data_IF_986180502119
#
_entry.id   IF_986180502119
#
_cell.length_a   1.000
_cell.length_b   1.000
_cell.length_c   1.000
_cell.angle_alpha   90.00
_cell.angle_beta   90.00
_cell.angle_gamma   90.00
#
_symmetry.space_group_name_H-M   'P 1'
#
loop_
_entity.id
_entity.type
_entity.pdbx_description
1 polymer ?
#
# COMPACT_ATOMS: atom_id res chain seq x y z
N UNK A 1 -15.74 40.88 17.53
CA UNK A 1 -14.50 40.28 18.30
C UNK A 1 -14.39 39.49 16.92
N UNK A 2 -12.94 39.42 16.68
CA UNK A 2 -11.74 38.88 15.84
C UNK A 2 -11.77 37.22 15.96
N UNK A 3 -12.27 36.70 15.37
CA UNK A 3 -12.25 35.27 15.23
C UNK A 3 -10.63 34.64 14.94
N UNK A 4 -9.63 34.81 15.65
CA UNK A 4 -8.38 34.41 15.52
C UNK A 4 -8.02 33.11 14.61
N UNK A 5 -7.52 33.42 13.04
CA UNK A 5 -7.20 32.35 12.42
C UNK A 5 -6.90 31.30 13.58
N UNK A 6 -7.15 30.02 13.24
CA UNK A 6 -6.57 28.64 13.75
C UNK A 6 -5.40 27.83 12.72
N UNK A 7 -4.48 29.09 12.93
CA UNK A 7 -3.00 28.71 11.82
C UNK A 7 -1.78 27.81 12.70
N UNK A 8 -2.21 27.01 12.48
CA UNK A 8 -0.87 25.71 12.49
C UNK A 8 -0.99 24.76 11.42
N UNK A 9 0.32 24.47 10.44
CA UNK A 9 -0.05 23.71 9.69
C UNK A 9 1.46 23.51 9.28
N UNK A 10 2.28 23.97 10.25
CA UNK A 10 3.96 23.21 10.19
C UNK A 10 4.49 22.44 10.44
N UNK A 11 5.51 22.10 8.72
CA UNK A 11 6.19 20.89 8.67
C UNK A 11 7.20 20.90 9.89
N UNK A 12 6.65 19.59 10.69
CA UNK A 12 7.55 18.99 11.70
C UNK A 12 9.14 18.20 11.01
N UNK A 13 8.23 16.94 10.20
CA UNK A 13 8.97 16.01 9.81
C UNK A 13 8.87 15.96 8.34
N UNK A 14 10.10 15.67 7.57
CA UNK A 14 9.91 15.48 6.35
C UNK A 14 10.41 13.89 6.53
N UNK A 15 9.23 12.95 6.03
CA UNK A 15 9.38 11.24 5.39
C UNK A 15 9.86 10.91 4.08
N UNK A 16 10.55 10.26 4.01
CA UNK A 16 11.08 9.58 2.86
C UNK A 16 11.84 8.32 2.24
N UNK A 17 11.65 7.71 1.72
CA UNK A 17 12.32 6.18 1.27
C UNK A 17 11.55 5.53 0.01
N UNK A 18 11.53 4.28 0.25
CA UNK A 18 11.07 3.11 -0.60
C UNK A 18 10.04 2.30 0.30
N UNK A 19 9.10 2.32 -0.36
CA UNK A 19 7.81 1.87 0.78
C UNK A 19 7.93 0.12 0.60
N UNK A 20 8.62 -0.33 -0.11
CA UNK A 20 8.84 -1.52 -0.38
C UNK A 20 10.14 -1.73 -0.07
N UNK A 21 10.82 -0.91 0.95
CA UNK A 21 12.59 -1.68 1.34
C UNK A 21 12.57 -0.69 2.91
N UNK A 22 12.57 0.47 2.94
CA UNK A 22 12.78 1.49 4.20
C UNK A 22 12.11 2.65 3.72
N UNK A 23 12.36 3.35 5.14
CA UNK A 23 11.30 4.78 5.52
C UNK A 23 12.61 4.98 6.38
N UNK A 24 13.34 6.52 6.05
CA UNK A 24 13.75 7.67 7.02
C UNK A 24 12.70 8.67 6.92
N UNK A 25 13.21 9.24 8.42
CA UNK A 25 12.52 10.78 8.65
C UNK A 25 13.89 11.65 9.22
N UNK A 26 13.90 12.81 8.58
CA UNK A 26 14.50 14.10 9.06
C UNK A 26 13.61 15.04 10.11
N UNK A 27 13.69 16.14 10.93
CA UNK A 27 13.18 17.65 11.25
C UNK A 27 13.49 18.09 9.72
N UNK A 28 12.25 19.07 9.88
CA UNK A 28 12.11 20.02 8.67
C UNK A 28 13.30 20.69 8.85
N UNK A 29 13.75 21.30 9.99
CA UNK A 29 15.11 22.14 9.63
C UNK A 29 16.05 21.25 8.86
N UNK A 30 16.69 20.25 9.24
CA UNK A 30 17.57 19.20 8.37
C UNK A 30 16.99 19.30 6.99
N UNK A 31 16.21 18.88 7.09
CA UNK A 31 15.37 19.07 5.37
C UNK A 31 15.39 19.98 4.62
N UNK A 32 15.33 21.54 5.15
CA UNK A 32 15.50 22.67 4.89
C UNK A 32 16.94 23.22 4.15
N UNK A 33 17.60 22.81 5.48
CA UNK A 33 18.81 23.32 5.05
C UNK A 33 19.85 22.70 4.14
N UNK A 34 19.35 21.36 3.80
CA UNK A 34 19.63 20.18 2.60
C UNK A 34 19.28 20.41 1.30
N UNK A 35 18.36 21.03 1.52
CA UNK A 35 17.60 21.82 -0.12
C UNK A 35 18.31 22.93 -0.60
N UNK A 36 18.53 23.97 0.67
CA UNK A 36 19.11 24.99 0.24
C UNK A 36 20.73 24.57 -0.12
N UNK A 37 21.29 23.67 0.44
CA UNK A 37 23.03 23.34 -0.36
C UNK A 37 22.97 22.89 -1.52
N UNK A 38 22.04 21.62 -1.90
CA UNK A 38 22.01 20.95 -2.80
C UNK A 38 20.92 21.72 -3.78
N UNK A 39 19.93 22.65 -3.81
CA UNK A 39 19.47 23.45 -4.61
C UNK A 39 19.51 23.56 -5.85
N UNK A 40 21.15 23.84 -6.52
CA UNK A 40 21.99 24.66 -7.47
C UNK A 40 22.01 23.18 -8.28
N UNK A 41 21.29 21.91 -7.84
CA UNK A 41 21.77 20.47 -8.75
C UNK A 41 20.62 20.42 -9.37
N UNK A 42 19.26 20.39 -8.67
CA UNK A 42 18.21 20.15 -8.88
C UNK A 42 17.16 20.76 -9.87
N UNK A 43 17.09 22.15 -10.29
CA UNK A 43 16.60 23.15 -11.00
C UNK A 43 16.29 22.68 -12.33
N UNK A 44 17.22 21.55 -12.72
CA UNK A 44 17.08 21.41 -14.37
C UNK A 44 16.37 19.99 -14.72
N UNK A 45 15.29 19.67 -13.40
CA UNK A 45 14.45 18.46 -13.48
C UNK A 45 12.95 18.94 -13.24
N UNK A 46 12.70 20.02 -12.96
CA UNK A 46 11.37 20.60 -12.50
C UNK A 46 10.93 21.60 -13.01
N UNK A 47 11.52 22.26 -14.19
CA UNK A 47 11.19 23.32 -15.26
C UNK A 47 10.25 22.76 -16.61
N UNK A 48 10.41 21.46 -16.72
CA UNK A 48 9.22 21.07 -17.87
C UNK A 48 7.71 20.37 -17.52
N UNK A 49 7.28 20.41 -16.20
CA UNK A 49 5.84 20.60 -16.19
C UNK A 49 5.09 22.05 -16.50
N UNK A 50 5.01 22.56 -17.87
CA UNK A 50 4.27 23.18 -18.25
C UNK A 50 3.92 22.83 -19.95
N UNK A 51 3.13 22.28 -20.45
CA UNK A 51 2.71 21.99 -21.53
C UNK A 51 1.22 21.03 -21.93
N UNK A 52 0.35 21.77 -21.94
CA UNK A 52 -1.10 20.97 -21.91
C UNK A 52 -1.00 20.15 -23.98
N UNK A 53 -1.58 19.30 -23.60
CA UNK A 53 -2.07 18.77 -24.91
C UNK A 53 -3.60 18.37 -25.00
N UNK A 54 -4.13 19.76 -25.75
CA UNK A 54 -4.94 19.51 -27.19
C UNK A 54 -4.05 19.18 -28.14
N UNK A 55 -4.09 17.37 -28.92
CA UNK A 55 -3.85 17.41 -29.82
C UNK A 55 -3.56 15.78 -30.15
N UNK A 56 -4.87 15.58 -30.45
CA UNK A 56 -4.80 13.94 -31.55
C UNK A 56 -3.99 14.05 -32.42
N UNK A 57 -3.81 12.45 -32.50
CA UNK A 57 -3.20 11.69 -34.06
C UNK A 57 -4.11 10.72 -34.10
N UNK A 58 -5.01 11.01 -35.12
CA UNK A 58 -5.82 9.94 -35.86
C UNK A 58 -4.80 9.02 -36.79
N UNK A 59 -4.72 7.90 -36.97
CA UNK A 59 -4.62 7.43 -37.91
C UNK A 59 -4.94 5.67 -37.42
N UNK A 60 -6.21 4.77 -37.08
CA UNK A 60 -6.42 3.67 -37.06
C UNK A 60 -5.37 2.13 -37.91
N UNK A 61 -5.40 1.00 -37.47
CA UNK A 61 -5.81 -0.07 -37.88
C UNK A 61 -6.42 -0.63 -37.14
N UNK A 62 -7.67 -1.24 -37.89
CA UNK A 62 -8.78 -2.05 -37.55
C UNK A 62 -8.79 -3.59 -37.87
N UNK A 63 -9.44 -4.66 -36.95
CA UNK A 63 -9.81 -5.76 -36.89
C UNK A 63 -8.43 -6.22 -36.02
N UNK A 64 -8.97 -6.96 -34.58
CA UNK A 64 -10.00 -7.74 -34.75
C UNK A 64 -11.12 -7.90 -33.55
N UNK A 65 -12.22 -7.58 -33.39
CA UNK A 65 -13.32 -7.74 -32.14
C UNK A 65 -14.51 -9.07 -32.95
N UNK A 66 -14.31 -9.94 -32.13
CA UNK A 66 -15.76 -10.44 -31.98
C UNK A 66 -15.07 -12.07 -30.85
N UNK A 67 -15.15 -11.80 -29.85
CA UNK A 67 -15.80 -12.81 -29.35
C UNK A 67 -15.57 -12.77 -27.46
N UNK A 68 -16.70 -12.09 -26.66
CA UNK A 68 -16.77 -11.74 -25.73
C UNK A 68 -17.73 -12.63 -25.46
N UNK A 69 -17.44 -13.90 -24.74
CA UNK A 69 -18.81 -15.20 -24.46
C UNK A 69 -18.76 -15.41 -23.38
N UNK A 70 -18.86 -15.19 -22.25
CA UNK A 70 -19.01 -15.80 -21.01
C UNK A 70 -17.90 -15.98 -20.11
N UNK A 71 -17.39 -15.00 -19.23
CA UNK A 71 -16.26 -15.29 -18.43
C UNK A 71 -17.57 -15.23 -17.19
N UNK A 72 -17.42 -16.49 -16.56
CA UNK A 72 -17.95 -17.02 -14.99
C UNK A 72 -16.32 -16.78 -13.91
N UNK A 73 -16.55 -15.59 -13.41
CA UNK A 73 -14.84 -15.63 -12.32
C UNK A 73 -16.16 -17.04 -11.31
N UNK A 74 -15.25 -17.72 -11.64
CA UNK A 74 -15.53 -19.06 -10.57
C UNK A 74 -13.67 -19.06 -10.37
N UNK A 75 -13.71 -19.03 -8.97
CA UNK A 75 -12.34 -19.86 -8.34
C UNK A 75 -11.23 -18.96 -8.49
N UNK A 76 -10.73 -17.98 -7.51
CA UNK A 76 -9.36 -17.82 -7.35
C UNK A 76 -8.92 -18.98 -7.08
N UNK A 77 -8.03 -20.38 -7.64
CA UNK A 77 -7.24 -21.13 -7.53
C UNK A 77 -5.86 -20.21 -7.35
N UNK A 78 -5.51 -20.51 -6.08
CA UNK A 78 -4.34 -20.08 -5.46
C UNK A 78 -3.36 -20.97 -7.04
N UNK A 79 -2.69 -19.67 -7.43
CA UNK A 79 -1.38 -19.89 -8.52
C UNK A 79 -0.32 -20.40 -7.46
N UNK A 80 -0.36 -21.54 -7.22
CA UNK A 80 0.51 -22.45 -6.77
C UNK A 80 2.11 -22.59 -7.80
N UNK A 81 2.90 -21.85 -7.37
CA UNK A 81 3.77 -21.83 -8.40
C UNK A 81 4.72 -23.37 -7.79
N UNK A 82 4.26 -24.44 -8.48
CA UNK A 82 4.97 -25.61 -9.02
C UNK A 82 6.22 -25.47 -9.69
N UNK A 83 6.97 -24.49 -9.36
CA UNK A 83 8.38 -25.28 -10.07
C UNK A 83 9.16 -26.12 -9.60
N UNK A 84 9.19 -27.10 -10.49
CA UNK A 84 9.78 -28.28 -10.15
C UNK A 84 11.54 -27.97 -9.87
N UNK A 85 11.61 -28.62 -8.79
CA UNK A 85 13.48 -28.41 -9.11
C UNK A 85 14.23 -28.74 -9.57
N UNK A 86 15.05 -27.46 -10.22
CA UNK A 86 16.41 -27.61 -10.57
C UNK A 86 16.89 -26.27 -10.06
N UNK A 87 18.80 -27.02 -10.44
CA UNK A 87 19.59 -25.42 -9.79
C UNK A 87 19.74 -24.03 -10.38
N UNK A 88 20.71 -23.18 -9.57
CA UNK A 88 20.36 -21.97 -10.11
C UNK A 88 20.70 -20.85 -12.00
N UNK A 89 19.75 -21.12 -12.34
CA UNK A 89 19.50 -20.59 -13.67
C UNK A 89 19.59 -19.25 -13.58
N UNK A 90 20.45 -18.29 -13.59
CA UNK A 90 20.67 -16.93 -14.25
C UNK A 90 19.25 -16.26 -14.12
N UNK A 91 18.97 -15.22 -13.48
CA UNK A 91 17.69 -14.94 -13.12
C UNK A 91 17.32 -13.66 -14.85
N UNK A 92 16.66 -13.88 -15.70
CA UNK A 92 16.29 -13.22 -16.58
C UNK A 92 16.39 -11.65 -16.34
N UNK A 93 17.07 -11.41 -17.51
CA UNK A 93 16.96 -9.63 -17.64
C UNK A 93 15.54 -9.01 -17.15
N UNK A 94 14.97 -9.69 -17.78
CA UNK A 94 12.93 -9.30 -17.39
C UNK A 94 12.23 -9.16 -16.19
N UNK A 95 13.08 -9.13 -15.21
CA UNK A 95 13.05 -8.72 -13.74
C UNK A 95 12.07 -7.85 -13.33
N UNK A 96 10.99 -7.74 -12.87
CA UNK A 96 10.25 -6.47 -12.27
C UNK A 96 11.68 -5.31 -12.00
N UNK A 97 10.89 -4.48 -12.88
CA UNK A 97 12.45 -3.26 -12.90
C UNK A 97 12.70 -2.68 -11.72
N UNK A 98 14.04 -3.36 -11.78
CA UNK A 98 15.05 -3.12 -10.14
C UNK A 98 15.09 -1.75 -10.48
N UNK A 99 14.74 -1.17 -9.08
CA UNK A 99 15.27 0.44 -8.74
C UNK A 99 16.76 0.24 -8.89
N UNK A 100 17.24 0.92 -10.04
CA UNK A 100 18.82 1.30 -10.67
C UNK A 100 18.80 2.79 -9.30
N UNK A 101 17.72 3.07 -8.78
CA UNK A 101 17.95 4.51 -8.30
C UNK A 101 18.78 4.93 -7.07
N UNK A 102 20.12 5.38 -7.39
CA UNK A 102 21.25 5.81 -6.46
C UNK A 102 20.70 6.89 -5.33
N UNK A 103 18.74 6.87 -5.28
CA UNK A 103 18.40 7.68 -4.44
C UNK A 103 18.40 7.27 -3.05
N UNK A 104 19.90 7.47 -2.61
CA UNK A 104 20.26 7.62 -1.21
C UNK A 104 20.39 9.11 -1.19
N UNK A 105 19.57 9.78 -1.08
CA UNK A 105 19.25 11.14 -0.12
C UNK A 105 19.71 10.57 1.21
N UNK A 106 20.43 10.79 1.41
CA UNK A 106 21.22 11.18 2.48
C UNK A 106 21.15 12.41 3.12
N UNK A 107 19.76 12.97 3.33
CA UNK A 107 19.86 14.02 4.18
C UNK A 107 20.45 14.01 5.69
N UNK A 108 21.20 15.30 5.87
CA UNK A 108 21.72 14.97 7.01
C UNK A 108 20.70 14.74 8.65
N UNK A 109 21.08 14.25 9.42
CA UNK A 109 19.86 14.08 11.17
C UNK A 109 18.89 12.93 10.59
N UNK A 110 18.95 12.44 9.48
CA UNK A 110 18.31 11.66 9.03
C UNK A 110 18.08 10.04 9.89
N UNK A 111 17.10 9.23 11.06
CA UNK A 111 16.55 8.43 11.42
C UNK A 111 15.98 7.43 10.66
N UNK A 112 16.70 6.39 10.32
CA UNK A 112 15.47 4.76 10.44
C UNK A 112 14.94 4.86 10.76
N UNK A 113 13.28 4.78 10.47
CA UNK A 113 11.80 4.98 10.93
C UNK A 113 11.42 3.12 10.68
N UNK A 114 11.77 2.60 9.84
CA UNK A 114 11.21 1.20 9.07
C UNK A 114 12.23 0.69 7.97
N UNK A 115 12.23 -0.21 7.78
CA UNK A 115 13.15 -1.47 6.94
C UNK A 115 12.38 -2.85 6.82
N UNK A 116 12.46 -3.19 5.49
CA UNK A 116 12.14 -4.46 5.30
C UNK A 116 12.92 -5.77 5.66
N UNK A 117 11.91 -5.97 6.67
CA UNK A 117 12.97 -7.93 6.98
C UNK A 117 13.02 -8.24 6.04
N UNK A 118 14.27 -9.12 5.44
CA UNK A 118 14.55 -10.50 4.71
C UNK A 118 13.13 -11.59 4.87
N UNK A 119 12.44 -12.09 3.44
CA UNK A 119 11.72 -13.09 3.88
C UNK A 119 11.75 -14.24 4.02
N UNK A 120 11.12 -15.54 5.20
CA UNK A 120 11.58 -16.54 4.88
C UNK A 120 11.73 -17.26 3.70
N UNK A 121 12.82 -18.67 4.11
CA UNK A 121 13.00 -19.37 2.55
C UNK A 121 11.44 -19.53 2.35
N UNK A 122 10.77 -20.38 2.89
CA UNK A 122 9.88 -20.87 2.88
C UNK A 122 8.60 -20.02 2.52
N UNK A 123 8.92 -18.37 2.23
CA UNK A 123 7.66 -17.53 1.83
C UNK A 123 7.14 -18.23 0.09
N UNK A 124 7.35 -18.62 -0.53
CA UNK A 124 6.69 -18.91 -1.24
C UNK A 124 5.38 -20.40 -1.25
N UNK A 125 5.72 -21.06 0.11
CA UNK A 125 4.75 -21.99 0.10
C UNK A 125 3.42 -21.34 1.01
N UNK A 126 3.53 -20.07 1.46
CA UNK A 126 2.87 -19.65 2.38
C UNK A 126 2.49 -17.94 1.92
N UNK A 127 1.89 -17.80 0.42
CA UNK A 127 1.50 -16.60 0.20
C UNK A 127 2.58 -15.51 -0.10
N UNK A 128 3.64 -16.04 -0.29
CA UNK A 128 4.90 -14.56 0.63
C UNK A 128 4.90 -14.28 1.44
N UNK A 129 3.88 -14.32 2.45
CA UNK A 129 4.17 -14.10 3.67
C UNK A 129 5.47 -13.67 4.64
N UNK A 130 5.68 -12.23 4.68
CA UNK A 130 6.59 -12.20 6.00
C UNK A 130 6.53 -13.12 7.21
N UNK A 131 7.43 -13.51 8.12
CA UNK A 131 7.38 -14.00 9.63
C UNK A 131 6.14 -13.52 10.12
N UNK A 132 6.67 -12.03 9.81
CA UNK A 132 5.53 -11.20 10.74
C UNK A 132 3.91 -11.39 10.45
N UNK A 133 3.98 -11.02 9.09
CA UNK A 133 2.53 -11.71 8.57
C UNK A 133 2.13 -13.25 8.97
N UNK A 134 2.91 -14.18 9.03
CA UNK A 134 2.87 -15.34 9.47
C UNK A 134 2.48 -15.61 10.80
N UNK A 135 2.85 -15.30 11.40
CA UNK A 135 2.54 -14.34 13.17
C UNK A 135 0.94 -14.06 13.60
N UNK A 136 0.60 -13.15 12.91
CA UNK A 136 -0.31 -12.15 12.92
C UNK A 136 -1.30 -12.68 13.45
N UNK A 137 -1.94 -14.17 13.44
CA UNK A 137 -3.01 -15.22 12.72
C UNK A 137 -3.18 -16.02 13.77
N UNK A 138 -1.98 -16.53 14.55
CA UNK A 138 -1.13 -17.20 15.42
C UNK A 138 -2.00 -16.63 16.60
N UNK A 139 -3.02 -18.09 16.99
CA UNK A 139 -3.30 -17.78 18.51
C UNK A 139 -3.09 -19.12 19.63
N UNK A 140 -2.09 -18.37 20.40
CA UNK A 140 -1.48 -19.28 21.89
C UNK A 140 -2.54 -19.29 22.58
N UNK A 141 -1.72 -20.50 23.24
CA UNK A 141 -2.58 -22.01 24.24
C UNK A 141 -3.54 -20.76 25.27
N UNK A 142 -3.25 -19.73 25.57
CA UNK A 142 -3.63 -18.63 26.71
C UNK A 142 -4.43 -17.52 25.99
N UNK A 143 -4.48 -17.32 24.79
CA UNK A 143 -4.61 -15.98 24.79
C UNK A 143 -5.95 -15.94 24.10
N UNK A 144 -6.74 -17.06 23.76
CA UNK A 144 -8.31 -17.59 23.67
C UNK A 144 -8.86 -16.71 24.38
N UNK A 145 -8.69 -16.64 25.63
CA UNK A 145 -9.38 -16.24 27.06
C UNK A 145 -9.66 -15.14 26.92
N UNK A 146 -8.27 -14.49 26.33
CA UNK A 146 -8.49 -12.89 26.46
C UNK A 146 -8.83 -12.04 25.49
N UNK A 147 -8.88 -13.05 24.13
CA UNK A 147 -9.54 -12.20 22.79
C UNK A 147 -10.80 -11.40 23.06
N UNK A 148 -11.13 -10.54 22.65
CA UNK A 148 -12.08 -10.00 22.06
C UNK A 148 -13.37 -10.72 21.12
N UNK A 149 -14.35 -10.65 21.15
CA UNK A 149 -14.83 -11.72 20.28
C UNK A 149 -14.71 -11.34 18.58
N UNK A 150 -14.76 -10.03 18.78
CA UNK A 150 -14.32 -9.30 17.24
C UNK A 150 -12.88 -9.23 16.85
N UNK A 151 -12.07 -9.99 17.79
CA UNK A 151 -10.75 -10.28 17.07
C UNK A 151 -10.45 -11.11 15.97
N UNK A 152 -9.90 -10.86 15.07
CA UNK A 152 -9.98 -11.40 13.36
C UNK A 152 -8.99 -12.45 13.48
N UNK A 153 -8.66 -13.12 14.72
CA UNK A 153 -7.99 -14.61 14.61
C UNK A 153 -8.94 -15.28 14.66
N UNK A 154 -10.44 -15.28 15.60
CA UNK A 154 -11.30 -16.12 15.67
C UNK A 154 -12.49 -15.71 14.53
N UNK A 155 -12.20 -15.24 13.40
CA UNK A 155 -12.84 -15.00 12.17
C UNK A 155 -12.54 -16.34 11.75
N UNK A 156 -13.70 -17.57 11.73
CA UNK A 156 -14.02 -19.48 11.17
C UNK A 156 -14.10 -19.06 9.84
N UNK A 157 -14.00 -18.16 8.52
CA UNK A 157 -13.43 -18.14 7.21
C UNK A 157 -11.59 -18.01 7.16
N UNK A 158 -11.71 -17.43 7.64
CA UNK A 158 -9.92 -17.23 7.44
C UNK A 158 -9.45 -18.81 8.61
N UNK A 159 -10.06 -19.05 9.95
CA UNK A 159 -9.23 -20.40 10.01
C UNK A 159 -9.38 -21.48 9.20
N UNK A 160 -10.43 -21.43 8.47
CA UNK A 160 -10.78 -22.70 8.11
C UNK A 160 -9.71 -22.69 6.64
N UNK A 161 -9.78 -21.52 6.47
CA UNK A 161 -8.72 -21.16 4.67
C UNK A 161 -6.79 -21.88 5.24
N UNK A 162 -6.68 -21.00 6.54
CA UNK A 162 -5.60 -21.78 7.03
C UNK A 162 -5.11 -23.25 6.88
N UNK A 163 -6.49 -24.13 7.35
CA UNK A 163 -6.44 -25.55 7.83
C UNK A 163 -6.51 -26.30 6.53
N UNK A 164 -6.42 -25.66 5.17
CA UNK A 164 -6.74 -26.31 3.77
C UNK A 164 -8.02 -26.43 3.47
N UNK A 165 -9.33 -26.00 4.44
CA UNK A 165 -10.50 -26.21 4.23
C UNK A 165 -11.24 -25.15 3.11
N UNK A 166 -10.98 -25.13 1.76
CA UNK A 166 -11.46 -24.20 1.25
C UNK A 166 -12.66 -23.88 0.76
N UNK A 167 -13.42 -24.99 1.19
CA UNK A 167 -15.02 -25.30 0.87
C UNK A 167 -15.62 -24.21 2.35
N UNK A 168 -15.34 -25.40 3.51
CA UNK A 168 -15.85 -24.80 4.65
C UNK A 168 -14.94 -23.12 4.69
N UNK A 169 -14.49 -22.29 4.17
CA UNK A 169 -14.07 -20.79 4.13
C UNK A 169 -14.82 -20.47 3.01
N UNK A 170 -15.47 -20.57 2.29
CA UNK A 170 -16.11 -20.14 1.25
C UNK A 170 -17.73 -19.90 2.32
N UNK A 171 -18.44 -21.02 2.53
CA UNK A 171 -19.22 -21.41 3.24
C UNK A 171 -19.77 -20.34 4.23
N UNK A 172 -18.50 -20.18 5.24
CA UNK A 172 -18.38 -19.19 6.23
C UNK A 172 -18.33 -17.59 5.86
N UNK A 173 -17.50 -17.46 4.38
CA UNK A 173 -17.24 -16.46 4.49
C UNK A 173 -18.72 -15.64 3.81
N UNK A 174 -19.34 -16.24 2.83
CA UNK A 174 -21.06 -16.12 2.84
C UNK A 174 -21.60 -16.22 3.59
N UNK A 175 -21.37 -16.32 4.59
CA UNK A 175 -22.19 -16.17 6.08
C UNK A 175 -22.50 -15.22 6.66
N UNK A 176 -20.78 -14.57 6.59
CA UNK A 176 -20.11 -13.67 7.91
C UNK A 176 -20.73 -12.64 6.59
N UNK A 177 -20.50 -12.59 5.21
CA UNK A 177 -21.09 -11.04 4.45
C UNK A 177 -22.10 -10.72 4.65
N UNK A 178 -23.40 -12.00 4.66
CA UNK A 178 -24.72 -11.92 4.42
C UNK A 178 -25.68 -10.87 5.75
N UNK A 179 -24.62 -11.57 6.97
CA UNK A 179 -24.94 -11.54 8.19
C UNK A 179 -24.59 -9.85 8.46
N UNK A 180 -23.11 -9.60 7.36
CA UNK A 180 -23.13 -8.07 7.98
C UNK A 180 -23.75 -7.21 6.65
N UNK A 181 -24.24 -7.48 5.85
CA UNK A 181 -24.88 -6.69 5.15
C UNK A 181 -26.50 -6.46 5.52
N UNK A 182 -26.36 -7.57 6.22
CA UNK A 182 -28.29 -7.47 6.85
C UNK A 182 -28.52 -6.76 8.38
N UNK A 183 -27.17 -6.70 8.87
CA UNK A 183 -27.22 -5.96 9.95
C UNK A 183 -27.09 -4.50 9.45
N UNK A 184 -26.13 -3.87 8.31
CA UNK A 184 -25.88 -2.88 8.06
C UNK A 184 -27.68 -2.33 7.09
N UNK A 185 -27.96 -2.97 6.56
CA UNK A 185 -29.85 -2.93 6.44
C UNK A 185 -30.43 -2.30 7.34
N UNK A 186 -30.44 -3.05 8.66
CA UNK A 186 -31.57 -2.76 9.66
C UNK A 186 -30.70 -1.30 10.65
N UNK A 187 -29.48 -1.38 10.33
CA UNK A 187 -29.05 0.05 10.94
C UNK A 187 -29.22 1.18 10.09
N UNK A 188 -28.94 0.88 8.51
CA UNK A 188 -30.52 2.40 7.73
C UNK A 188 -31.34 1.99 7.80
N UNK A 189 -32.28 1.25 8.29
CA UNK A 189 -33.62 1.11 8.32
C UNK A 189 -34.16 2.24 9.50
N UNK A 190 -33.62 1.60 10.83
CA UNK A 190 -33.56 2.17 11.86
C UNK A 190 -32.65 3.64 12.12
N UNK A 191 -31.94 4.68 11.22
CA UNK A 191 -31.50 5.50 11.06
C UNK A 191 -30.73 5.74 12.36
N UNK A 192 -29.85 3.98 12.27
CA UNK A 192 -28.88 4.52 13.59
C UNK A 192 -27.44 4.63 13.02
N UNK A 193 -27.13 5.16 13.16
CA UNK A 193 -24.96 5.81 12.58
C UNK A 193 -23.85 4.81 13.50
N UNK A 194 -23.33 4.19 12.74
CA UNK A 194 -22.31 3.31 13.16
C UNK A 194 -20.96 3.72 13.79
N UNK A 195 -21.00 3.64 15.01
CA UNK A 195 -19.78 3.86 15.66
C UNK A 195 -18.48 3.37 16.00
N UNK A 196 -17.37 3.45 15.81
CA UNK A 196 -16.34 1.99 16.03
C UNK A 196 -16.21 2.01 17.86
N UNK A 197 -15.89 1.36 18.30
CA UNK A 197 -15.55 1.04 19.96
C UNK A 197 -14.22 1.11 20.41
N UNK A 198 -13.32 1.53 19.51
CA UNK A 198 -11.58 2.31 19.70
C UNK A 198 -11.39 3.48 19.52
N UNK A 199 -10.89 3.88 20.51
CA UNK A 199 -10.38 5.41 20.48
C UNK A 199 -9.23 5.82 19.91
N UNK A 200 -8.66 5.28 19.14
CA UNK A 200 -7.47 5.55 18.05
C UNK A 200 -8.14 5.53 16.76
N UNK A 201 -8.23 6.76 16.14
CA UNK A 201 -8.70 6.22 15.24
C UNK A 201 -8.52 7.31 13.81
N UNK A 202 -7.64 6.95 12.54
CA UNK A 202 -7.15 7.60 11.61
C UNK A 202 -8.22 7.49 10.38
N UNK A 203 -7.97 8.64 9.40
CA UNK A 203 -7.81 8.78 8.19
C UNK A 203 -7.71 9.23 7.23
N UNK A 204 -7.46 8.06 5.95
CA UNK A 204 -6.99 8.46 4.66
C UNK A 204 -7.24 8.74 3.72
N UNK A 205 -6.85 9.08 2.87
CA UNK A 205 -6.72 9.28 1.04
C UNK A 205 -6.68 8.27 0.50
N UNK A 206 -6.63 7.19 0.04
CA UNK A 206 -6.25 6.12 -0.99
C UNK A 206 -5.71 6.85 -1.61
N UNK A 207 -4.76 6.35 -2.39
CA UNK A 207 -3.69 6.29 -3.41
C UNK A 207 -4.13 4.84 -4.62
N UNK A 208 -3.21 5.64 -5.89
CA UNK A 208 -4.08 4.43 -7.14
C UNK A 208 -3.03 3.64 -7.10
N UNK A 209 -3.59 2.56 -6.80
CA UNK A 209 -2.97 1.62 -7.32
C UNK A 209 -2.91 0.82 -8.67
N UNK A 210 -1.40 0.82 -9.21
CA UNK A 210 -1.39 0.12 -10.28
C UNK A 210 -1.16 -1.62 -10.61
N UNK A 211 -1.25 -2.19 -11.36
CA UNK A 211 -1.15 -3.73 -11.49
C UNK A 211 -0.52 -3.83 -12.66
N UNK A 212 1.07 -4.00 -12.78
CA UNK A 212 1.40 -4.39 -14.08
C UNK A 212 1.61 -5.52 -14.63
N UNK A 213 2.00 -6.29 -15.80
CA UNK A 213 2.11 -7.38 -16.32
C UNK A 213 1.32 -7.98 -16.05
N UNK A 214 -0.02 -8.11 -16.01
CA UNK A 214 -1.49 -9.25 -15.57
C UNK A 214 -1.41 -10.96 -16.52
N UNK A 215 -0.71 -10.31 -17.93
CA UNK A 215 -0.69 -10.99 -18.82
C UNK A 215 0.74 -11.83 -19.15
N UNK A 216 1.24 -10.77 -19.36
CA UNK A 216 2.80 -12.02 -19.75
C UNK A 216 4.03 -10.79 -18.74
N UNK A 217 4.79 -11.53 -18.30
CA UNK A 217 5.80 -11.15 -17.98
C UNK A 217 5.74 -11.41 -16.18
N UNK A 218 6.77 -10.84 -15.04
CA UNK A 218 6.75 -10.66 -14.27
C UNK A 218 5.50 -9.39 -13.40
N UNK A 219 4.53 -10.26 -13.05
CA UNK A 219 3.53 -9.32 -11.85
C UNK A 219 4.13 -8.22 -11.06
N UNK A 220 4.50 -7.09 -11.21
CA UNK A 220 4.40 -6.00 -9.88
C UNK A 220 3.17 -4.92 -9.86
N UNK A 221 3.71 -4.28 -8.86
CA UNK A 221 2.41 -3.19 -8.48
C UNK A 221 3.06 -2.14 -8.44
N UNK A 222 2.45 -0.91 -8.50
CA UNK A 222 2.87 0.32 -8.07
C UNK A 222 1.38 1.45 -7.21
N UNK A 223 2.51 2.19 -6.62
CA UNK A 223 1.25 3.03 -5.71
C UNK A 223 1.67 4.53 -6.12
N UNK A 224 0.43 5.40 -6.88
CA UNK A 224 0.94 6.42 -7.17
C UNK A 224 -0.14 7.79 -6.88
N UNK A 225 0.12 8.94 -5.88
CA UNK A 225 -0.25 9.90 -6.10
C UNK A 225 -0.25 10.28 -4.26
N UNK A 226 -0.98 11.21 -4.28
CA UNK A 226 -1.28 11.44 -2.71
C UNK A 226 -1.95 10.79 -1.62
N UNK A 227 -1.45 10.20 -0.71
CA UNK A 227 -1.87 10.16 0.83
C UNK A 227 -2.11 10.78 1.57
N UNK A 228 -3.20 11.26 1.97
CA UNK A 228 -3.65 12.47 3.49
C UNK A 228 -3.61 11.67 4.41
N UNK A 229 -2.81 11.52 5.92
CA UNK A 229 -3.28 11.02 6.65
C UNK A 229 -3.60 11.65 8.44
N UNK A 230 -4.60 11.50 8.59
CA UNK A 230 -4.98 12.40 9.74
C UNK A 230 -5.34 11.55 11.05
N UNK A 231 -4.75 11.87 11.98
CA UNK A 231 -4.70 10.73 13.41
C UNK A 231 -6.07 11.58 14.26
N UNK A 232 -6.79 10.99 14.36
CA UNK A 232 -8.17 12.04 14.94
C UNK A 232 -7.85 11.75 16.50
N UNK A 233 -7.26 11.40 17.27
CA UNK A 233 -6.35 11.47 18.65
C UNK A 233 -5.17 12.55 18.99
N UNK A 234 -4.64 12.48 18.45
CA UNK A 234 -3.59 13.78 18.00
C UNK A 234 -3.60 14.62 17.55
N UNK A 235 -4.34 14.98 16.41
CA UNK A 235 -4.49 16.19 15.72
C UNK A 235 -3.93 16.36 14.88
N UNK A 236 -2.37 15.01 14.75
CA UNK A 236 -1.28 15.18 13.57
C UNK A 236 -1.83 14.53 11.96
N UNK A 237 -1.69 15.66 11.26
CA UNK A 237 -1.38 14.94 9.57
C UNK A 237 -0.22 15.05 8.85
N UNK A 238 -0.18 14.04 8.14
CA UNK A 238 0.58 13.22 7.36
C UNK A 238 0.46 13.45 5.95
N UNK A 239 0.98 14.22 4.86
CA UNK A 239 0.60 14.13 3.46
C UNK A 239 1.99 13.61 3.02
N UNK A 240 1.67 12.20 1.95
CA UNK A 240 2.92 11.50 1.39
C UNK A 240 2.50 11.14 0.13
N UNK A 241 3.41 11.77 -0.74
CA UNK A 241 3.67 11.45 -1.96
C UNK A 241 3.63 10.27 -2.81
N UNK A 242 3.39 9.59 -3.03
CA UNK A 242 3.92 8.29 -4.10
C UNK A 242 4.02 7.85 -5.40
N UNK A 243 5.46 8.21 -5.85
CA UNK A 243 5.58 8.31 -6.88
C UNK A 243 5.74 7.86 -7.62
N UNK A 244 5.07 7.88 -9.23
CA UNK A 244 5.14 6.94 -10.34
C UNK A 244 6.36 6.37 -11.11
N UNK A 245 6.67 5.21 -11.36
CA UNK A 245 7.94 5.02 -11.88
C UNK A 245 8.49 5.34 -13.32
N UNK A 246 9.35 6.40 -12.73
CA UNK A 246 10.07 7.14 -13.96
C UNK A 246 10.51 6.55 -14.81
N UNK A 247 11.17 6.91 -16.35
CA UNK A 247 12.37 6.19 -16.99
C UNK A 247 12.94 5.39 -16.62
N UNK A 248 13.30 4.02 -17.00
CA UNK A 248 14.09 2.89 -16.16
C UNK A 248 14.27 3.26 -14.55
N UNK A 249 12.83 3.19 -13.92
CA UNK A 249 12.79 2.79 -12.84
C UNK A 249 13.13 3.53 -11.35
N UNK A 250 13.75 5.29 -11.99
CA UNK A 250 14.02 5.87 -10.91
C UNK A 250 13.32 6.08 -9.73
N UNK A 251 12.22 6.24 -9.80
CA UNK A 251 11.41 6.63 -8.79
C UNK A 251 10.53 5.42 -8.47
N UNK A 252 10.95 4.31 -8.68
CA UNK A 252 10.44 3.20 -8.31
C UNK A 252 9.92 2.95 -7.24
N UNK A 253 8.76 3.09 -6.45
CA UNK A 253 8.68 2.51 -4.86
C UNK A 253 8.74 3.75 -3.99
N UNK A 254 9.23 4.61 -4.98
CA UNK A 254 9.53 5.87 -4.00
C UNK A 254 8.32 6.97 -3.59
N UNK A 255 8.79 7.05 -1.66
CA UNK A 255 7.39 7.78 -0.95
C UNK A 255 8.54 9.23 -0.54
N UNK A 256 7.40 10.10 -0.52
CA UNK A 256 8.22 11.38 0.22
C UNK A 256 7.15 12.28 0.42
N UNK A 257 7.09 12.83 2.12
CA UNK A 257 6.35 13.87 2.24
C UNK A 257 6.24 14.38 3.80
N UNK A 258 5.41 15.14 4.00
CA UNK A 258 5.77 15.84 5.59
C UNK A 258 4.57 15.40 6.53
N UNK A 259 5.07 15.47 7.52
CA UNK A 259 4.23 15.61 8.96
C UNK A 259 3.66 16.56 9.33
N UNK A 260 2.63 17.17 9.92
CA UNK A 260 1.89 18.25 10.33
C UNK A 260 1.63 18.03 12.17
N UNK A 261 1.99 19.32 12.55
CA UNK A 261 1.44 19.46 13.67
C UNK A 261 0.05 19.33 13.78
N UNK A 262 -0.44 19.34 14.71
CA UNK A 262 -1.88 19.41 15.58
C UNK A 262 -2.45 20.67 15.14
N UNK A 263 -3.31 20.26 14.32
CA UNK A 263 -5.17 21.62 14.24
C UNK A 263 -5.68 22.23 15.07
#
# INVERSE_FOLDING_TARGET
RIGARKRWKEKQFFLYGKWTEFLKCTDNNSYEEYMKGNGSKQQTTNSKYQKSPNDSPSHASKKVLQKLGSLKLSSFKSMSVAESMDEPSEIPENSVPRSESTYSIDIPNSTLIWKVNPRPPQSSDYYQFTEFAMSLNEIERDMQKNLCPTDSRLRPDIRKLEQGDIDGAAIEKNRLEEKQRSANKSMKSKKVEWKPRLKDSYTWSNVQCCVHNLIVGKLWMEQVGIMEICSHASGHRAQLTFKQAGSNGKDLHRVEGFIFDKQ
#
